data_IF_588348141046
#
_entry.id   IF_588348141046
#
_cell.length_a   1.000
_cell.length_b   1.000
_cell.length_c   1.000
_cell.angle_alpha   90.00
_cell.angle_beta   90.00
_cell.angle_gamma   90.00
#
_symmetry.space_group_name_H-M   'P 1'
#
loop_
_entity.id
_entity.type
_entity.pdbx_description
1 polymer ?
#
# COMPACT_ATOMS: atom_id res chain seq x y z
N UNK A 1 2.25 -8.95 17.87
CA UNK A 1 0.72 -8.11 17.74
C UNK A 1 -0.58 -9.00 16.90
N UNK A 2 -1.77 -8.63 18.20
CA UNK A 2 -2.54 -9.73 17.55
C UNK A 2 -3.55 -8.49 16.67
N UNK A 3 -4.41 -9.04 15.42
CA UNK A 3 -5.07 -8.44 14.87
C UNK A 3 -6.20 -7.27 14.98
N UNK A 4 -6.74 -7.83 16.15
CA UNK A 4 -7.41 -6.27 17.31
C UNK A 4 -6.61 -5.28 17.50
N UNK A 5 -5.54 -5.72 18.00
CA UNK A 5 -4.73 -4.39 18.02
C UNK A 5 -3.79 -3.88 17.13
N UNK A 6 -3.66 -4.10 16.21
CA UNK A 6 -3.63 -3.65 14.74
C UNK A 6 -4.61 -2.89 14.26
N UNK A 7 -5.73 -3.35 13.90
CA UNK A 7 -6.87 -2.70 13.32
C UNK A 7 -7.36 -1.38 14.48
N UNK A 8 -7.03 -1.12 16.16
CA UNK A 8 -7.38 -0.06 16.83
C UNK A 8 -6.08 0.72 16.74
N UNK A 9 -4.84 0.35 15.92
CA UNK A 9 -3.59 1.39 16.02
C UNK A 9 -3.74 2.05 14.36
N UNK A 10 -4.18 1.20 13.37
CA UNK A 10 -4.74 1.82 12.42
C UNK A 10 -6.24 2.72 12.02
N UNK A 11 -6.95 2.38 13.44
CA UNK A 11 -7.92 3.06 13.37
C UNK A 11 -8.30 4.37 14.35
N UNK A 12 -6.96 4.38 15.19
CA UNK A 12 -6.50 6.05 15.87
C UNK A 12 -5.62 6.38 14.92
N UNK A 13 -4.83 6.27 14.23
CA UNK A 13 -4.18 7.20 12.89
C UNK A 13 -5.08 7.25 11.65
N UNK A 14 -6.32 7.02 11.41
CA UNK A 14 -7.41 7.52 10.56
C UNK A 14 -8.23 8.40 11.30
N UNK A 15 -9.05 8.25 12.54
CA UNK A 15 -9.00 9.08 13.17
C UNK A 15 -8.24 10.46 13.59
N UNK A 16 -7.37 10.48 14.00
CA UNK A 16 -6.62 11.89 14.32
C UNK A 16 -6.43 12.01 12.50
N UNK A 17 -6.26 11.90 11.73
CA UNK A 17 -5.97 12.12 10.74
C UNK A 17 -7.70 13.14 9.91
N UNK A 18 -8.62 12.45 10.54
CA UNK A 18 -10.25 13.25 10.46
C UNK A 18 -11.18 11.95 9.14
N UNK A 19 -10.24 11.02 9.36
CA UNK A 19 -11.22 9.79 8.53
C UNK A 19 -12.03 8.83 8.95
N UNK A 20 -12.94 8.23 8.86
CA UNK A 20 -13.59 7.56 9.26
C UNK A 20 -13.04 5.93 9.64
N UNK A 21 -13.29 5.20 10.61
CA UNK A 21 -13.06 3.85 11.06
C UNK A 21 -13.50 2.78 9.99
N UNK A 22 -12.05 1.80 9.90
CA UNK A 22 -12.49 0.48 8.99
C UNK A 22 -12.28 -0.80 9.81
N UNK A 23 -12.76 -1.68 9.42
CA UNK A 23 -12.33 -2.87 10.26
C UNK A 23 -11.81 -3.33 8.61
N UNK A 24 -10.80 -4.42 9.40
CA UNK A 24 -9.98 -5.38 8.47
C UNK A 24 -10.97 -6.43 7.93
N UNK A 25 -10.91 -7.28 7.38
CA UNK A 25 -11.94 -8.52 6.79
C UNK A 25 -10.99 -9.55 7.62
N UNK A 26 -11.34 -10.71 7.22
CA UNK A 26 -11.04 -12.05 7.92
C UNK A 26 -9.40 -12.55 7.04
N UNK A 27 -9.46 -11.99 6.16
CA UNK A 27 -7.98 -12.02 5.43
C UNK A 27 -7.27 -10.75 5.96
N UNK A 28 -7.37 -9.74 6.88
CA UNK A 28 -7.29 -8.90 7.06
C UNK A 28 -6.84 -7.62 6.62
N UNK A 29 -7.38 -7.42 5.07
CA UNK A 29 -7.26 -6.49 4.42
C UNK A 29 -8.52 -5.15 4.99
N UNK A 30 -8.17 -4.19 4.24
CA UNK A 30 -9.18 -3.19 4.49
C UNK A 30 -9.04 -2.01 3.45
N UNK A 31 -9.69 -1.46 2.57
CA UNK A 31 -9.34 -0.28 1.82
C UNK A 31 -9.77 1.33 2.70
N UNK A 32 -9.47 1.81 1.86
CA UNK A 32 -9.17 3.08 2.65
C UNK A 32 -9.27 4.07 1.61
N UNK A 33 -9.85 5.45 1.29
CA UNK A 33 -9.60 6.48 0.10
C UNK A 33 -8.97 7.46 0.90
N UNK A 34 -7.87 8.10 0.44
CA UNK A 34 -6.79 8.68 1.64
C UNK A 34 -6.74 10.09 -0.28
N UNK A 35 -7.24 11.47 -0.24
CA UNK A 35 -7.03 12.27 -1.19
C UNK A 35 -7.58 11.81 -2.63
N UNK A 36 -8.94 10.97 -2.55
CA UNK A 36 -9.21 10.74 -3.79
C UNK A 36 -8.49 9.49 -4.72
N UNK A 37 -7.46 8.57 -3.70
CA UNK A 37 -6.78 7.55 -4.23
C UNK A 37 -6.84 6.53 -3.37
N UNK A 38 -7.10 5.16 -3.69
CA UNK A 38 -7.94 3.91 -2.89
C UNK A 38 -6.11 3.43 -2.63
N UNK A 39 -6.42 3.36 -1.09
CA UNK A 39 -5.49 2.44 -0.51
C UNK A 39 -5.45 1.15 0.31
N UNK A 40 -4.98 0.48 -0.04
CA UNK A 40 -4.94 -0.95 0.44
C UNK A 40 -4.54 -0.81 1.63
N UNK A 41 -4.83 -1.63 2.60
CA UNK A 41 -4.39 -2.00 4.05
C UNK A 41 -4.24 -3.70 3.63
N UNK A 42 -3.49 -4.27 4.79
CA UNK A 42 -2.93 -5.78 4.42
C UNK A 42 -2.00 -6.24 5.67
N UNK A 43 -2.99 -6.66 6.81
CA UNK A 43 -2.25 -7.20 7.70
C UNK A 43 -1.95 -9.19 7.36
N UNK A 44 -0.87 -8.70 7.79
CA UNK A 44 -0.14 -10.40 7.70
C UNK A 44 0.40 -10.50 9.34
N UNK A 45 -0.50 -11.58 9.83
CA UNK A 45 -0.63 -11.73 11.41
C UNK A 45 0.73 -12.48 11.64
N UNK A 46 0.94 -13.30 10.31
CA UNK A 46 2.12 -14.06 10.88
C UNK A 46 3.29 -13.35 11.05
N UNK A 47 3.42 -12.52 10.21
CA UNK A 47 5.34 -11.53 10.02
C UNK A 47 5.02 -10.43 11.02
N UNK A 48 3.81 -10.56 11.67
CA UNK A 48 3.31 -8.90 12.36
C UNK A 48 3.99 -7.63 11.75
N UNK A 49 3.33 -7.98 10.39
CA UNK A 49 3.64 -6.61 9.50
C UNK A 49 2.26 -6.10 8.90
N UNK A 50 2.02 -4.70 8.33
CA UNK A 50 0.99 -3.95 7.66
C UNK A 50 1.61 -3.31 6.71
N UNK A 51 1.05 -4.19 6.05
CA UNK A 51 1.54 -3.66 4.34
C UNK A 51 0.35 -1.92 3.56
N UNK A 52 0.59 -1.21 3.39
CA UNK A 52 0.01 -0.12 2.72
C UNK A 52 0.53 0.00 0.94
N UNK A 53 -0.34 -0.30 0.63
CA UNK A 53 -0.31 -0.08 -1.15
C UNK A 53 -1.04 0.23 -2.23
N UNK A 54 -1.29 1.03 -2.70
CA UNK A 54 -1.90 1.80 -4.01
C UNK A 54 -1.62 1.09 -5.53
N UNK A 55 -2.21 1.17 -6.47
CA UNK A 55 -2.26 0.96 -7.61
C UNK A 55 -1.62 2.47 -8.37
N UNK A 56 -0.37 2.24 -9.06
CA UNK A 56 0.05 3.50 -9.69
C UNK A 56 -1.31 3.40 -11.24
N UNK A 57 -1.44 2.63 -11.55
CA UNK A 57 -2.17 2.23 -12.97
C UNK A 57 -1.50 1.14 -13.52
N UNK A 58 -2.08 0.76 -14.98
CA UNK A 58 -1.61 -0.63 -15.45
C UNK A 58 -0.47 -0.35 -16.65
N UNK A 59 0.44 -1.27 -16.55
CA UNK A 59 1.57 -0.53 -17.22
C UNK A 59 0.85 -0.55 -19.02
N UNK A 60 1.37 -0.16 -19.88
CA UNK A 60 1.05 -0.33 -21.48
C UNK A 60 1.60 -1.69 -21.86
N UNK A 61 1.32 -2.12 -23.20
CA UNK A 61 1.54 -3.42 -23.66
C UNK A 61 2.87 -3.22 -24.17
N UNK A 62 3.58 -1.50 -24.43
CA UNK A 62 5.09 -1.25 -24.71
C UNK A 62 5.18 0.10 -23.90
N UNK A 63 5.84 -0.63 -23.31
CA UNK A 63 6.67 0.14 -22.21
C UNK A 63 8.54 0.63 -22.41
N UNK A 64 8.64 2.08 -22.61
CA UNK A 64 9.67 2.28 -22.52
C UNK A 64 10.84 1.96 -21.75
N UNK A 65 12.10 1.92 -21.89
CA UNK A 65 13.22 1.60 -21.03
C UNK A 65 13.48 3.04 -20.17
N UNK A 66 13.24 3.94 -20.57
CA UNK A 66 13.46 5.39 -19.37
C UNK A 66 12.72 4.82 -18.59
N UNK A 67 10.92 4.15 -18.62
CA UNK A 67 10.20 4.64 -17.54
C UNK A 67 11.03 3.41 -16.28
N UNK A 68 11.60 2.32 -17.00
CA UNK A 68 12.16 1.41 -15.81
C UNK A 68 12.95 1.96 -15.53
N UNK A 69 13.81 2.84 -16.16
CA UNK A 69 15.57 3.52 -15.46
C UNK A 69 14.69 4.60 -14.25
N UNK A 70 13.54 4.93 -14.89
CA UNK A 70 13.28 6.52 -13.61
C UNK A 70 12.43 5.75 -12.11
N UNK A 71 11.86 4.73 -12.16
CA UNK A 71 11.46 3.94 -11.29
C UNK A 71 12.10 3.21 -10.69
N UNK A 72 13.24 2.55 -10.97
CA UNK A 72 14.38 2.03 -10.85
C UNK A 72 15.10 3.30 -9.88
N UNK A 73 15.67 4.08 -10.61
CA UNK A 73 16.25 5.79 -9.71
C UNK A 73 15.53 5.91 -8.49
N UNK A 74 14.35 5.75 -8.45
CA UNK A 74 13.07 6.61 -8.01
C UNK A 74 13.26 5.70 -6.60
N UNK A 75 13.41 4.30 -6.52
CA UNK A 75 13.73 3.34 -5.63
C UNK A 75 14.95 3.07 -4.90
N UNK A 76 15.81 3.87 -5.52
CA UNK A 76 17.40 3.70 -4.70
C UNK A 76 17.25 4.47 -3.52
N UNK A 77 17.82 3.74 -2.46
CA UNK A 77 17.69 3.69 -1.02
C UNK A 77 15.83 4.47 -0.53
N UNK A 78 15.21 4.59 -1.32
CA UNK A 78 14.18 5.00 -1.15
C UNK A 78 13.87 6.75 -1.52
N UNK A 79 15.29 7.03 -2.25
CA UNK A 79 15.07 8.68 -2.43
C UNK A 79 13.71 9.21 -2.83
N UNK A 80 13.31 8.56 -3.89
CA UNK A 80 12.18 9.22 -4.42
C UNK A 80 10.81 8.61 -4.08
N UNK A 81 10.83 7.81 -3.35
CA UNK A 81 9.41 6.81 -3.54
C UNK A 81 9.31 7.21 -1.34
N UNK A 82 9.92 8.09 -0.86
CA UNK A 82 10.15 8.61 0.85
C UNK A 82 10.11 7.18 1.41
N UNK A 83 10.90 6.52 0.87
CA UNK A 83 10.80 5.00 1.60
C UNK A 83 10.45 3.64 1.57
N UNK A 84 9.44 4.02 0.72
CA UNK A 84 8.62 3.01 0.18
C UNK A 84 8.62 2.06 -1.19
N UNK A 85 8.52 1.59 -1.82
CA UNK A 85 8.81 0.51 -2.56
C UNK A 85 7.87 0.46 -3.93
N UNK A 86 8.28 0.72 -5.27
CA UNK A 86 7.39 0.40 -6.54
C UNK A 86 7.73 -0.65 -6.82
N UNK A 87 6.52 -1.39 -7.25
CA UNK A 87 6.68 -3.24 -7.42
C UNK A 87 5.87 -2.82 -8.81
N UNK A 88 5.88 -3.97 -9.43
CA UNK A 88 5.33 -4.46 -10.82
C UNK A 88 4.62 -6.33 -10.33
N UNK A 89 2.95 -5.95 -10.22
CA UNK A 89 2.07 -6.97 -10.24
C UNK A 89 1.66 -7.75 -11.62
N UNK A 90 2.53 -9.32 -11.66
CA UNK A 90 2.15 -9.75 -12.92
C UNK A 90 0.66 -10.15 -12.43
N UNK A 91 -0.03 -10.06 -13.98
CA UNK A 91 -1.88 -10.31 -13.79
C UNK A 91 -1.75 -11.72 -13.27
N UNK A 92 -2.61 -11.92 -12.28
CA UNK A 92 -3.07 -13.68 -12.43
C UNK A 92 -2.98 -14.36 -13.77
N UNK A 93 -2.70 -15.52 -14.00
CA UNK A 93 -2.90 -16.24 -15.25
C UNK A 93 -4.57 -16.65 -15.55
#
# INVERSE_FOLDING_TARGET
MSRAVMEELVNRALNLSGMPSVALDEGGYALVHVAGMAVNLEYDEIRERLYLYASLGKLPDSVPVALYEAVLEAGFMGAGTAGGHIGLRCPPP
#
